data_IF_976607427524
#
_entry.id   IF_976607427524
#
_cell.length_a   1.000
_cell.length_b   1.000
_cell.length_c   1.000
_cell.angle_alpha   90.00
_cell.angle_beta   90.00
_cell.angle_gamma   90.00
#
_symmetry.space_group_name_H-M   'P 1'
#
loop_
_entity.id
_entity.type
_entity.pdbx_description
1 polymer ?
#
# COMPACT_ATOMS: atom_id res chain seq x y z
N UNK A 1 26.65 -16.69 -3.05
CA UNK A 1 26.67 -15.08 -3.74
C UNK A 1 25.53 -14.48 -3.90
N UNK A 2 25.29 -13.42 -3.31
CA UNK A 2 23.90 -13.11 -2.71
C UNK A 2 23.19 -12.05 -4.47
N UNK A 3 22.34 -12.48 -4.70
CA UNK A 3 21.39 -12.10 -6.05
C UNK A 3 20.55 -11.22 -5.01
N UNK A 4 20.29 -9.61 -5.61
CA UNK A 4 19.86 -8.71 -4.73
C UNK A 4 18.23 -8.85 -5.14
N UNK A 5 18.07 -9.20 -3.59
CA UNK A 5 16.30 -9.54 -3.71
C UNK A 5 15.65 -8.59 -3.71
N UNK A 6 15.96 -7.34 -3.87
CA UNK A 6 15.48 -5.93 -3.72
C UNK A 6 15.12 -6.33 -5.39
N UNK A 7 15.56 -6.37 -6.71
CA UNK A 7 15.68 -6.14 -7.78
C UNK A 7 14.91 -7.34 -8.30
N UNK A 8 14.80 -8.35 -7.62
CA UNK A 8 14.18 -9.94 -7.58
C UNK A 8 12.79 -9.79 -7.64
N UNK A 9 12.22 -9.13 -6.33
CA UNK A 9 10.81 -9.21 -6.02
C UNK A 9 9.85 -8.46 -7.08
N UNK A 10 10.44 -7.38 -7.82
CA UNK A 10 9.52 -6.71 -8.50
C UNK A 10 10.23 -7.01 -10.10
N UNK A 11 10.83 -8.12 -10.57
CA UNK A 11 10.88 -9.11 -11.72
C UNK A 11 9.90 -9.57 -11.86
N UNK A 12 9.55 -10.48 -13.06
CA UNK A 12 9.21 -11.52 -13.60
C UNK A 12 9.48 -12.22 -12.76
N UNK A 13 10.43 -12.67 -12.05
CA UNK A 13 10.96 -13.95 -11.98
C UNK A 13 10.63 -14.02 -10.37
N UNK A 14 10.63 -12.85 -9.21
CA UNK A 14 9.85 -12.96 -8.10
C UNK A 14 8.73 -13.03 -8.25
N UNK A 15 7.83 -12.26 -8.98
CA UNK A 15 6.54 -12.25 -9.41
C UNK A 15 6.17 -14.09 -9.82
N UNK A 16 7.05 -14.98 -10.63
CA UNK A 16 6.58 -15.88 -10.75
C UNK A 16 6.69 -16.70 -9.65
N UNK A 17 7.84 -16.35 -8.40
CA UNK A 17 8.19 -17.12 -7.51
C UNK A 17 7.02 -17.09 -6.40
N UNK A 18 6.33 -16.05 -6.22
CA UNK A 18 5.31 -15.44 -5.51
C UNK A 18 3.88 -16.54 -6.08
N UNK A 19 3.68 -16.53 -7.42
CA UNK A 19 2.45 -17.00 -7.67
C UNK A 19 2.74 -18.77 -7.70
N UNK A 20 3.75 -19.19 -7.41
CA UNK A 20 3.90 -20.87 -7.97
C UNK A 20 4.65 -21.02 -6.22
N UNK A 21 4.99 -20.21 -5.56
CA UNK A 21 6.52 -20.78 -4.32
C UNK A 21 5.76 -20.20 -3.17
N UNK A 22 4.41 -18.86 -3.15
CA UNK A 22 4.76 -18.49 -1.80
C UNK A 22 3.24 -19.50 -1.71
N UNK A 23 2.71 -19.32 -0.21
CA UNK A 23 1.70 -19.64 0.19
C UNK A 23 1.13 -18.32 0.82
N UNK A 24 -0.01 -17.81 0.87
CA UNK A 24 -0.32 -16.86 1.40
C UNK A 24 -1.02 -17.76 2.78
N UNK A 25 -1.05 -16.48 4.50
CA UNK A 25 -0.77 -17.70 5.52
C UNK A 25 -2.70 -17.23 5.43
N UNK A 26 -2.77 -18.47 6.66
CA UNK A 26 -4.46 -18.59 6.74
C UNK A 26 -5.13 -17.50 7.45
N UNK A 27 -5.80 -16.80 7.03
CA UNK A 27 -6.13 -15.61 7.56
C UNK A 27 -7.67 -16.22 8.91
N UNK A 28 -7.46 -16.07 9.89
CA UNK A 28 -7.38 -16.67 11.25
C UNK A 28 -7.27 -15.23 12.20
N UNK A 29 -8.57 -14.76 13.07
CA UNK A 29 -7.81 -13.77 13.85
C UNK A 29 -7.62 -13.95 15.20
N UNK A 30 -5.99 -13.70 15.69
CA UNK A 30 -6.35 -13.26 17.12
C UNK A 30 -5.73 -12.37 17.43
N UNK A 31 -6.14 -11.40 16.89
CA UNK A 31 -6.57 -10.00 16.45
C UNK A 31 -6.61 -9.63 18.18
N UNK A 32 -5.50 -8.44 18.65
CA UNK A 32 -6.32 -7.29 19.45
C UNK A 32 -5.98 -5.80 19.29
N UNK A 33 -7.45 -5.46 19.00
CA UNK A 33 -8.57 -5.63 19.51
C UNK A 33 -9.31 -6.50 18.63
N UNK A 34 -10.41 -7.01 18.82
CA UNK A 34 -11.21 -8.14 17.52
C UNK A 34 -11.34 -7.23 16.66
N UNK A 35 -11.73 -7.73 15.59
CA UNK A 35 -12.15 -7.27 14.47
C UNK A 35 -13.54 -6.47 13.90
N UNK A 36 -14.49 -7.38 14.97
CA UNK A 36 -15.86 -6.65 15.40
C UNK A 36 -15.57 -5.24 15.70
N UNK A 37 -14.51 -4.94 16.74
CA UNK A 37 -14.78 -3.48 16.79
C UNK A 37 -14.48 -2.17 16.09
N UNK A 38 -13.87 -2.26 14.82
CA UNK A 38 -13.26 -2.22 13.67
C UNK A 38 -14.32 -1.76 12.25
N UNK A 39 -14.40 -0.50 11.85
CA UNK A 39 -14.87 0.02 10.60
C UNK A 39 -14.13 -0.25 9.47
N UNK A 40 -14.34 -1.21 7.85
CA UNK A 40 -13.48 -1.15 6.98
C UNK A 40 -14.17 -0.63 6.28
N UNK A 41 -13.89 0.35 5.36
CA UNK A 41 -14.98 0.70 4.03
C UNK A 41 -14.16 -0.19 2.71
N UNK A 42 -14.51 -0.27 1.62
CA UNK A 42 -13.98 -0.92 0.67
C UNK A 42 -15.00 -0.88 -0.38
N UNK A 43 -14.42 -0.74 -1.29
CA UNK A 43 -14.77 -0.38 -2.87
C UNK A 43 -14.77 -1.55 -3.77
N UNK A 44 -15.49 -1.12 -4.71
CA UNK A 44 -15.64 -2.25 -5.85
C UNK A 44 -15.98 -3.93 -4.81
N UNK A 45 -16.91 -4.00 -4.22
CA UNK A 45 -16.29 -5.29 -3.80
C UNK A 45 -17.83 -6.35 -4.68
N UNK A 46 -18.39 -5.61 -5.62
CA UNK A 46 -19.07 -6.53 -6.27
C UNK A 46 -18.90 -7.69 -7.15
N UNK A 47 -17.35 -7.71 -7.39
CA UNK A 47 -16.60 -8.88 -8.08
C UNK A 47 -15.31 -8.98 -7.52
N UNK A 48 -14.64 -10.29 -8.12
CA UNK A 48 -13.14 -10.75 -7.68
C UNK A 48 -12.95 -10.48 -6.74
N UNK A 49 -11.55 -9.85 -6.54
CA UNK A 49 -10.95 -9.76 -5.39
C UNK A 49 -11.90 -8.80 -4.11
N UNK A 50 -12.15 -8.04 -4.51
CA UNK A 50 -13.21 -7.03 -3.20
C UNK A 50 -14.40 -8.05 -3.05
N UNK A 51 -14.97 -8.73 -3.77
CA UNK A 51 -15.59 -9.34 -3.72
C UNK A 51 -15.65 -10.38 -2.10
N UNK A 52 -14.87 -11.77 -2.74
CA UNK A 52 -13.82 -12.69 -1.56
C UNK A 52 -13.59 -12.03 -0.35
N UNK A 53 -12.63 -10.49 -0.35
CA UNK A 53 -12.43 -9.92 1.17
C UNK A 53 -13.46 -9.65 1.52
N UNK A 54 -14.64 -8.96 0.87
CA UNK A 54 -15.80 -8.94 1.96
C UNK A 54 -16.67 -9.74 2.31
N UNK A 55 -16.10 -10.74 1.63
CA UNK A 55 -16.95 -12.20 2.24
C UNK A 55 -15.91 -12.60 3.87
N UNK A 56 -14.27 -12.48 3.04
CA UNK A 56 -14.10 -12.94 4.40
C UNK A 56 -13.65 -11.93 5.50
N UNK A 57 -13.97 -10.50 5.73
CA UNK A 57 -13.90 -9.81 6.33
C UNK A 57 -15.21 -9.55 7.35
N UNK A 58 -16.38 -10.05 6.67
CA UNK A 58 -17.87 -10.26 7.41
C UNK A 58 -17.80 -11.65 8.16
N UNK A 59 -17.30 -12.44 7.55
CA UNK A 59 -17.16 -13.88 8.45
C UNK A 59 -16.39 -13.98 9.84
N UNK A 60 -15.22 -13.22 9.67
CA UNK A 60 -14.38 -12.30 11.14
C UNK A 60 -14.87 -11.50 11.52
N UNK A 61 -16.42 -11.06 11.43
CA UNK A 61 -16.89 -10.56 12.00
C UNK A 61 -16.71 -8.59 11.77
N UNK A 62 -16.41 -8.36 11.10
CA UNK A 62 -16.14 -6.86 10.98
C UNK A 62 -16.94 -6.04 10.39
N UNK A 63 -17.37 -4.67 10.47
CA UNK A 63 -18.35 -3.45 10.17
C UNK A 63 -17.89 -3.10 9.00
N UNK A 64 -18.65 -3.20 7.77
CA UNK A 64 -18.30 -2.97 6.58
C UNK A 64 -19.39 -2.36 6.50
N UNK A 65 -18.39 -0.83 5.48
CA UNK A 65 -19.08 0.16 4.37
C UNK A 65 -18.48 0.03 3.03
N UNK A 66 -19.53 -0.53 2.51
CA UNK A 66 -19.28 -1.62 0.95
C UNK A 66 -20.01 -0.37 0.14
N UNK A 67 -18.63 -0.20 -0.67
CA UNK A 67 -19.05 0.78 -2.16
C UNK A 67 -19.05 0.20 -3.49
N UNK A 68 -20.12 0.37 -3.73
CA UNK A 68 -20.28 0.08 -5.17
C UNK A 68 -20.56 1.82 -5.88
N UNK A 69 -20.28 1.27 -7.69
CA UNK A 69 -20.83 2.31 -8.42
C UNK A 69 -21.94 2.87 -8.21
N UNK A 70 -23.08 2.04 -8.19
CA UNK A 70 -25.02 2.40 -8.33
C UNK A 70 -25.81 1.32 -7.22
N UNK A 71 -26.78 1.64 -7.10
CA UNK A 71 -27.77 0.47 -5.68
C UNK A 71 -27.56 -0.43 -6.95
N UNK A 72 -28.13 -0.98 -7.51
CA UNK A 72 -28.24 -2.17 -8.59
C UNK A 72 -27.31 -2.43 -8.38
N UNK A 73 -25.78 -2.70 -8.36
CA UNK A 73 -24.45 -3.28 -8.21
C UNK A 73 -24.52 -3.65 -6.65
N UNK A 74 -24.62 -2.25 -5.70
CA UNK A 74 -24.49 -2.76 -4.88
C UNK A 74 -25.32 -3.70 -4.06
N UNK A 75 -26.57 -4.17 -4.50
CA UNK A 75 -27.83 -5.03 -4.36
C UNK A 75 -27.39 -6.43 -5.09
N UNK A 76 -26.42 -5.88 -5.90
CA UNK A 76 -26.11 -7.36 -6.75
C UNK A 76 -25.04 -8.29 -5.76
N UNK A 77 -24.15 -7.23 -5.31
CA UNK A 77 -22.95 -7.36 -4.61
C UNK A 77 -23.31 -8.11 -3.42
N UNK A 78 -24.09 -7.63 -2.81
CA UNK A 78 -24.92 -8.18 -1.30
C UNK A 78 -25.59 -9.16 -1.41
N UNK A 79 -26.09 -9.84 -2.40
CA UNK A 79 -27.04 -10.80 -2.99
C UNK A 79 -26.14 -11.84 -3.28
N UNK A 80 -25.02 -11.57 -3.98
CA UNK A 80 -23.61 -12.62 -4.17
C UNK A 80 -23.38 -12.72 -2.99
N UNK A 81 -22.83 -11.53 -1.85
CA UNK A 81 -22.48 -12.19 -0.64
C UNK A 81 -23.06 -13.21 0.22
N UNK A 82 -24.61 -12.58 0.40
CA UNK A 82 -25.71 -13.32 1.21
C UNK A 82 -25.84 -15.41 0.39
N UNK A 83 -25.65 -15.07 -0.78
CA UNK A 83 -25.78 -16.41 -1.21
C UNK A 83 -24.32 -17.59 -1.17
N UNK A 84 -23.34 -16.79 -1.33
CA UNK A 84 -22.30 -17.79 -0.84
C UNK A 84 -22.29 -17.78 0.50
N UNK A 85 -22.53 -17.00 1.85
CA UNK A 85 -22.23 -17.58 3.24
C UNK A 85 -23.65 -18.09 3.67
N UNK A 86 -25.12 -18.35 2.87
CA UNK A 86 -25.62 -19.32 2.45
C UNK A 86 -25.35 -20.57 2.13
N UNK A 87 -24.59 -20.42 1.30
CA UNK A 87 -23.59 -21.92 0.53
C UNK A 87 -22.70 -22.31 1.57
N UNK A 88 -22.20 -21.67 2.20
CA UNK A 88 -21.10 -22.09 3.16
C UNK A 88 -21.88 -22.48 5.02
N UNK A 89 -22.79 -22.19 5.08
CA UNK A 89 -23.74 -21.92 5.92
C UNK A 89 -23.13 -21.80 7.03
N UNK A 90 -22.46 -20.49 6.76
CA UNK A 90 -22.56 -19.01 7.93
C UNK A 90 -23.49 -18.29 8.24
N UNK A 91 -24.31 -18.70 9.65
CA UNK A 91 -25.37 -17.78 9.73
C UNK A 91 -25.03 -16.65 10.34
N UNK A 92 -23.90 -16.25 10.92
CA UNK A 92 -23.16 -15.64 12.34
C UNK A 92 -23.00 -14.34 11.09
N UNK A 93 -22.89 -14.78 9.90
CA UNK A 93 -22.23 -14.06 8.94
C UNK A 93 -23.48 -13.20 8.16
N UNK A 94 -24.07 -14.30 8.07
CA UNK A 94 -25.80 -13.40 6.90
C UNK A 94 -26.73 -12.83 7.73
N UNK A 95 -26.73 -13.04 9.25
CA UNK A 95 -26.80 -12.21 10.27
C UNK A 95 -26.31 -10.99 10.52
N UNK A 96 -25.13 -11.19 9.95
CA UNK A 96 -24.44 -9.88 9.77
C UNK A 96 -25.03 -8.95 8.65
N UNK A 97 -25.18 -9.37 7.76
CA UNK A 97 -25.77 -8.70 6.43
C UNK A 97 -27.43 -7.80 6.98
N UNK A 98 -27.85 -7.79 7.85
CA UNK A 98 -29.22 -7.87 8.55
C UNK A 98 -29.14 -6.46 9.52
N UNK A 99 -29.85 -5.74 10.36
CA UNK A 99 -30.35 -4.61 11.02
C UNK A 99 -30.13 -5.53 12.87
N UNK A 100 -28.78 -5.59 13.21
CA UNK A 100 -28.97 -6.03 14.62
C UNK A 100 -29.03 -4.89 15.43
N UNK A 101 -30.30 -5.05 16.78
CA UNK A 101 -30.70 -3.96 17.55
C UNK A 101 -29.66 -4.47 18.95
N UNK A 102 -29.08 -2.95 19.09
CA UNK A 102 -28.38 -2.67 20.49
C UNK A 102 -28.69 -1.47 21.27
N UNK A 103 -29.20 -2.51 22.19
CA UNK A 103 -30.40 -1.23 23.19
C UNK A 103 -31.55 -0.96 22.19
N UNK A 104 -31.93 0.37 23.21
CA UNK A 104 -32.49 1.24 21.37
C UNK A 104 -32.47 1.65 20.80
N UNK A 105 -30.92 1.35 20.14
CA UNK A 105 -30.78 1.46 18.79
C UNK A 105 -30.87 0.37 17.56
N UNK A 106 -30.82 1.01 16.62
CA UNK A 106 -30.14 0.07 15.29
C UNK A 106 -28.99 -0.20 14.71
N UNK A 107 -28.22 -1.45 14.72
CA UNK A 107 -26.63 -1.05 14.25
C UNK A 107 -26.54 -2.04 12.95
N UNK A 108 -26.15 -1.14 11.71
CA UNK A 108 -25.83 -2.62 10.75
C UNK A 108 -24.22 -2.93 10.57
N UNK A 109 -24.21 -3.97 10.78
CA UNK A 109 -22.53 -4.17 10.81
C UNK A 109 -22.20 -4.21 8.98
N UNK A 110 -23.48 -4.35 8.26
CA UNK A 110 -22.91 -3.94 6.59
C UNK A 110 -23.66 -2.72 6.51
N UNK A 111 -22.94 -1.56 5.71
CA UNK A 111 -23.79 -0.55 5.25
C UNK A 111 -23.29 -0.59 3.79
N UNK A 112 -24.23 -0.55 2.90
CA UNK A 112 -23.82 -0.30 1.27
C UNK A 112 -24.00 1.41 1.12
N UNK A 113 -23.05 1.78 -0.01
CA UNK A 113 -23.10 3.25 -0.23
C UNK A 113 -22.46 3.26 -1.83
N UNK A 114 -23.08 4.04 -2.59
CA UNK A 114 -22.70 4.01 -4.07
C UNK A 114 -21.48 5.60 -4.28
N UNK A 115 -20.82 5.15 -5.00
CA UNK A 115 -19.65 6.38 -5.70
C UNK A 115 -19.56 5.65 -7.04
N UNK A 116 -19.63 6.49 -8.14
CA UNK A 116 -19.27 6.30 -9.02
C UNK A 116 -17.76 6.96 -9.39
N UNK A 117 -16.65 6.74 -9.65
CA UNK A 117 -15.02 6.74 -9.84
C UNK A 117 -15.17 7.16 -11.51
N UNK A 118 -16.02 7.13 -12.43
CA UNK A 118 -16.49 7.74 -13.43
C UNK A 118 -17.13 9.41 -13.18
N UNK A 119 -16.91 9.96 -11.94
CA UNK A 119 -17.58 11.39 -12.28
C UNK A 119 -16.76 11.65 -10.48
N UNK A 120 -15.83 12.72 -10.74
CA UNK A 120 -15.78 13.49 -9.97
C UNK A 120 -16.14 13.95 -8.61
N UNK A 121 -17.39 14.43 -9.05
CA UNK A 121 -18.26 15.45 -8.04
C UNK A 121 -18.73 14.19 -7.21
N UNK A 122 -19.48 13.36 -7.99
CA UNK A 122 -19.88 11.58 -6.96
C UNK A 122 -18.72 11.26 -6.11
N UNK A 123 -17.30 11.38 -6.29
CA UNK A 123 -16.46 10.82 -5.31
C UNK A 123 -16.13 11.92 -3.99
N UNK A 124 -16.70 13.01 -4.37
CA UNK A 124 -16.88 14.13 -3.28
C UNK A 124 -18.35 14.28 -2.65
N UNK A 125 -19.10 13.95 -3.52
CA UNK A 125 -20.62 13.78 -2.67
C UNK A 125 -20.76 12.44 -2.08
N UNK A 126 -19.83 11.46 -2.20
CA UNK A 126 -19.64 10.10 -1.13
C UNK A 126 -18.54 10.52 0.16
N UNK A 127 -17.95 10.84 -0.46
CA UNK A 127 -16.68 11.35 0.76
C UNK A 127 -17.44 12.78 1.84
N UNK A 128 -18.91 13.39 1.09
CA UNK A 128 -19.18 13.80 2.42
C UNK A 128 -20.36 13.40 2.84
N UNK A 129 -21.34 12.23 2.11
CA UNK A 129 -21.92 11.25 2.75
C UNK A 129 -21.47 10.62 3.83
N UNK A 130 -19.99 9.78 3.61
CA UNK A 130 -19.28 9.40 4.77
C UNK A 130 -19.19 10.11 5.68
N UNK A 131 -18.17 11.33 5.36
CA UNK A 131 -18.58 12.45 6.73
C UNK A 131 -19.22 12.34 7.57
N UNK A 132 -20.77 12.64 6.84
CA UNK A 132 -22.05 12.95 7.64
C UNK A 132 -22.29 11.64 8.20
N UNK A 133 -22.42 10.36 8.15
CA UNK A 133 -22.64 9.24 8.71
C UNK A 133 -21.62 9.00 9.66
N UNK A 134 -20.52 9.30 9.98
CA UNK A 134 -19.22 9.55 11.01
C UNK A 134 -20.02 10.79 11.86
N UNK A 135 -20.34 11.62 11.43
CA UNK A 135 -20.74 12.72 12.23
C UNK A 135 -21.95 12.95 13.41
N UNK A 136 -23.04 11.91 12.52
CA UNK A 136 -23.89 11.13 12.95
C UNK A 136 -24.17 9.92 14.22
N UNK A 137 -22.79 9.18 14.22
CA UNK A 137 -22.74 7.94 14.43
C UNK A 137 -23.55 6.97 14.00
N UNK A 138 -23.73 7.20 12.51
CA UNK A 138 -24.67 6.20 12.19
C UNK A 138 -23.64 5.74 11.23
N UNK A 139 -22.44 5.77 11.10
CA UNK A 139 -21.33 4.84 11.04
C UNK A 139 -20.44 4.60 12.34
N UNK A 140 -20.23 3.84 13.30
CA UNK A 140 -19.24 4.08 14.63
C UNK A 140 -18.00 4.42 14.53
N UNK A 141 -17.54 4.44 13.52
CA UNK A 141 -16.06 5.28 12.93
C UNK A 141 -15.46 4.66 11.01
N UNK A 142 -14.09 5.07 11.37
CA UNK A 142 -13.19 4.53 10.29
C UNK A 142 -12.07 4.16 10.53
N UNK A 143 -11.76 2.89 10.29
CA UNK A 143 -10.24 2.21 10.71
C UNK A 143 -9.16 1.69 9.54
N UNK A 144 -10.13 1.20 8.21
CA UNK A 144 -9.52 1.21 7.50
C UNK A 144 -10.64 1.51 5.98
N UNK A 145 -10.02 2.16 4.97
CA UNK A 145 -10.06 2.49 3.89
C UNK A 145 -9.54 1.51 2.84
N UNK A 146 -10.03 0.37 1.95
CA UNK A 146 -9.48 -0.20 1.05
C UNK A 146 -9.72 0.45 0.13
N UNK A 147 -8.92 1.11 -0.94
CA UNK A 147 -9.04 1.64 -2.46
C UNK A 147 -9.14 0.47 -3.60
N UNK A 148 -9.83 -0.71 -3.57
CA UNK A 148 -9.91 -1.50 -4.48
C UNK A 148 -10.51 -1.59 -5.73
N UNK A 149 -11.29 -0.24 -6.06
CA UNK A 149 -11.71 -0.26 -7.18
C UNK A 149 -10.89 -0.16 -8.00
N UNK A 150 -11.33 -0.55 -9.72
CA UNK A 150 -10.52 -0.35 -10.66
C UNK A 150 -10.68 -1.29 -11.92
N UNK A 151 -10.89 -0.95 -13.16
CA UNK A 151 -11.40 -1.26 -14.43
C UNK A 151 -10.24 -1.65 -15.30
N UNK A 152 -10.21 -2.42 -16.30
CA UNK A 152 -10.26 -2.45 -17.74
C UNK A 152 -10.86 -2.26 -18.73
N UNK A 153 -10.72 -1.28 -19.12
CA UNK A 153 -11.66 -0.87 -20.63
C UNK A 153 -11.34 -1.60 -21.35
N UNK A 154 -12.57 -2.21 -22.08
CA UNK A 154 -12.13 -2.97 -23.79
C UNK A 154 -12.28 -2.11 -24.77
N UNK A 155 -12.76 -0.88 -24.67
CA UNK A 155 -12.52 0.50 -25.43
C UNK A 155 -12.20 1.62 -24.84
N UNK A 156 -11.30 2.42 -26.18
CA UNK A 156 -11.09 4.16 -25.31
C UNK A 156 -12.44 4.53 -24.99
N UNK A 157 -12.49 5.36 -23.97
CA UNK A 157 -13.94 6.12 -23.63
C UNK A 157 -13.18 7.36 -22.93
N UNK A 158 -14.03 8.50 -22.87
CA UNK A 158 -13.39 9.41 -22.35
C UNK A 158 -15.08 10.10 -21.34
N UNK A 159 -14.89 10.27 -19.29
CA UNK A 159 -15.62 10.57 -18.67
C UNK A 159 -15.94 12.25 -19.12
N UNK A 160 -17.07 12.35 -18.65
CA UNK A 160 -17.93 13.68 -19.04
C UNK A 160 -16.71 14.69 -17.92
N UNK A 161 -15.69 14.71 -17.20
CA UNK A 161 -14.65 15.08 -16.86
C UNK A 161 -13.39 15.41 -17.80
N UNK A 162 -13.44 15.01 -19.04
CA UNK A 162 -11.91 15.04 -19.82
C UNK A 162 -11.24 13.84 -19.80
N UNK A 163 -11.36 12.91 -19.41
CA UNK A 163 -10.09 11.88 -18.69
C UNK A 163 -10.38 10.30 -19.51
N UNK A 164 -9.75 9.65 -19.32
CA UNK A 164 -9.77 8.25 -20.28
C UNK A 164 -10.25 7.58 -19.03
N UNK A 165 -11.34 6.89 -19.00
CA UNK A 165 -11.85 5.61 -18.13
C UNK A 165 -11.07 5.61 -17.20
N UNK A 166 -9.98 4.46 -17.82
CA UNK A 166 -9.03 3.94 -16.48
C UNK A 166 -8.01 4.89 -15.61
N UNK A 167 -7.46 6.10 -16.58
CA UNK A 167 -6.95 6.62 -15.97
C UNK A 167 -8.01 7.84 -15.28
N UNK A 168 -8.90 7.98 -15.12
CA UNK A 168 -9.72 8.74 -14.31
C UNK A 168 -10.02 7.60 -13.04
N UNK A 169 -10.36 6.25 -13.49
CA UNK A 169 -10.87 5.73 -12.33
C UNK A 169 -9.63 5.04 -11.08
N UNK A 170 -8.98 4.46 -12.14
CA UNK A 170 -7.46 3.65 -11.55
C UNK A 170 -6.95 4.52 -10.78
N UNK A 171 -6.56 6.46 -10.89
CA UNK A 171 -5.41 7.08 -10.37
C UNK A 171 -6.04 8.33 -10.27
N UNK A 172 -7.27 9.32 -10.65
CA UNK A 172 -7.66 10.60 -10.50
C UNK A 172 -8.48 10.57 -9.25
N UNK A 173 -9.52 9.77 -9.04
CA UNK A 173 -10.52 9.07 -8.22
C UNK A 173 -10.23 8.49 -7.43
N UNK A 174 -8.98 7.75 -7.95
CA UNK A 174 -8.74 6.97 -6.37
C UNK A 174 -7.68 7.85 -5.72
N UNK A 175 -6.97 8.83 -6.00
CA UNK A 175 -6.03 9.83 -5.63
C UNK A 175 -7.23 10.83 -4.91
N UNK A 176 -8.31 11.36 -5.21
CA UNK A 176 -9.32 11.72 -4.87
C UNK A 176 -9.88 11.76 -3.72
N UNK A 177 -10.13 10.37 -3.67
CA UNK A 177 -10.76 9.51 -2.94
C UNK A 177 -9.64 9.42 -1.34
N UNK A 178 -8.83 8.88 -2.07
CA UNK A 178 -7.86 8.72 -0.89
C UNK A 178 -7.49 10.24 0.16
N UNK A 179 -7.43 11.44 -0.69
CA UNK A 179 -7.31 12.16 -0.22
C UNK A 179 -8.15 13.12 1.15
N UNK A 180 -9.74 12.93 0.58
CA UNK A 180 -10.93 12.84 1.23
C UNK A 180 -10.69 12.23 3.13
N UNK A 181 -10.20 10.69 2.37
CA UNK A 181 -10.51 9.53 3.84
C UNK A 181 -9.25 9.55 4.32
N UNK A 182 -8.78 10.02 4.00
CA UNK A 182 -7.20 10.20 5.05
C UNK A 182 -7.20 11.01 6.36
N UNK A 183 -8.17 12.18 6.47
CA UNK A 183 -7.96 13.00 7.42
C UNK A 183 -9.34 12.17 8.13
N UNK A 184 -10.54 12.07 7.42
CA UNK A 184 -11.31 10.87 8.15
C UNK A 184 -11.08 10.10 8.60
N UNK A 185 -9.84 9.33 8.55
CA UNK A 185 -8.95 7.61 9.35
C UNK A 185 -8.77 8.38 10.59
N UNK A 186 -7.66 9.40 10.40
CA UNK A 186 -7.19 10.09 11.87
C UNK A 186 -8.76 10.28 12.70
N UNK A 187 -9.69 11.39 12.41
CA UNK A 187 -10.64 12.00 13.60
C UNK A 187 -11.24 11.06 13.84
N UNK A 188 -11.81 9.69 12.78
CA UNK A 188 -12.88 8.47 13.31
C UNK A 188 -13.18 7.23 13.92
N UNK A 189 -11.01 6.98 13.69
CA UNK A 189 -10.61 5.87 14.18
C UNK A 189 -11.24 5.17 15.78
N UNK A 190 -11.84 4.39 16.14
CA UNK A 190 -12.37 3.38 16.98
C UNK A 190 -11.48 2.99 17.90
N UNK A 191 -10.46 2.08 17.26
CA UNK A 191 -9.25 1.61 17.92
C UNK A 191 -8.26 2.47 18.40
N UNK A 192 -7.23 1.75 19.20
CA UNK A 192 -5.77 2.45 20.15
C UNK A 192 -5.00 2.12 18.37
N UNK A 193 -5.14 1.31 17.67
CA UNK A 193 -3.86 1.11 16.45
C UNK A 193 -4.52 2.03 15.14
N UNK A 194 -2.54 2.14 14.72
CA UNK A 194 -2.89 3.10 13.73
C UNK A 194 -4.12 2.79 12.17
N UNK A 195 -4.75 3.57 11.78
CA UNK A 195 -6.12 3.42 11.18
C UNK A 195 -5.32 3.22 9.57
N UNK A 196 -5.71 2.62 8.56
CA UNK A 196 -5.53 2.25 7.08
C UNK A 196 -5.94 2.92 6.04
N UNK A 197 -4.93 3.28 4.81
CA UNK A 197 -5.59 3.96 3.58
C UNK A 197 -4.98 2.71 2.85
N UNK A 198 -5.13 2.25 2.42
CA UNK A 198 -4.79 0.59 1.17
C UNK A 198 -5.42 0.80 0.05
N UNK A 199 -3.98 1.21 -0.93
CA UNK A 199 -4.09 1.17 -2.64
C UNK A 199 -3.93 -0.14 -2.97
N UNK A 200 -4.80 -0.76 -3.93
CA UNK A 200 -5.09 -1.32 -4.42
C UNK A 200 -3.95 -1.73 -5.94
N UNK A 201 -3.35 -2.19 -6.18
CA UNK A 201 -2.31 -2.23 -7.27
C UNK A 201 -2.06 -3.20 -7.55
N UNK A 202 -1.16 -3.57 -8.59
CA UNK A 202 -1.04 -4.94 -9.72
C UNK A 202 0.44 -4.79 -10.12
N UNK A 203 1.07 -6.68 -10.04
CA UNK A 203 2.61 -6.31 -9.88
C UNK A 203 3.19 -6.17 -11.27
N UNK A 204 1.82 -6.14 -11.93
CA UNK A 204 2.40 -5.26 -13.53
C UNK A 204 2.60 -3.86 -13.81
N UNK A 205 2.33 -2.99 -12.49
CA UNK A 205 2.75 -1.52 -11.90
C UNK A 205 4.49 -1.38 -12.54
N UNK A 206 4.87 -2.48 -12.04
CA UNK A 206 6.65 -2.71 -12.16
C UNK A 206 7.08 -3.48 -13.82
N UNK A 207 6.68 -3.83 -14.53
CA UNK A 207 6.45 -4.81 -15.69
C UNK A 207 7.18 -3.57 -16.98
N UNK A 208 6.13 -2.50 -16.79
CA UNK A 208 6.67 -1.40 -18.39
C UNK A 208 7.01 -0.31 -17.89
N UNK A 209 7.24 0.33 -19.20
CA UNK A 209 8.07 0.99 -19.24
C UNK A 209 6.49 2.38 -19.74
N UNK A 210 6.55 3.35 -18.60
CA UNK A 210 5.49 4.30 -18.89
C UNK A 210 6.54 5.52 -19.73
N UNK A 211 5.90 6.06 -21.04
CA UNK A 211 6.79 6.39 -22.26
C UNK A 211 6.22 7.52 -22.08
N UNK A 212 5.19 8.36 -21.48
CA UNK A 212 4.75 9.22 -21.11
C UNK A 212 5.28 9.88 -20.11
N UNK A 213 6.09 9.46 -19.16
CA UNK A 213 6.87 10.17 -18.03
C UNK A 213 7.62 11.21 -19.06
N UNK A 214 8.24 11.02 -19.91
CA UNK A 214 8.70 12.09 -20.53
C UNK A 214 8.57 12.89 -21.41
N UNK A 215 7.02 13.14 -21.63
CA UNK A 215 6.35 14.25 -22.13
C UNK A 215 6.28 15.53 -20.93
N UNK A 216 5.93 17.28 -21.28
CA UNK A 216 6.13 18.12 -20.64
C UNK A 216 5.03 17.36 -19.25
N UNK A 217 3.56 17.01 -19.59
CA UNK A 217 2.59 16.77 -19.09
C UNK A 217 2.49 15.10 -19.06
N UNK A 218 2.58 14.30 -17.97
CA UNK A 218 2.02 13.04 -18.09
C UNK A 218 0.84 12.38 -18.60
N UNK A 219 -0.18 12.81 -17.69
CA UNK A 219 -1.16 12.70 -17.86
C UNK A 219 -2.35 13.34 -18.95
N UNK A 220 -1.71 13.98 -19.14
CA UNK A 220 -2.44 14.81 -20.87
C UNK A 220 -2.24 13.69 -21.96
N UNK A 221 -0.44 13.59 -21.95
CA UNK A 221 0.67 12.04 -22.50
C UNK A 221 -0.24 11.07 -22.47
N UNK A 222 -1.04 10.80 -21.27
CA UNK A 222 -1.51 9.36 -21.41
C UNK A 222 -3.47 9.72 -22.06
N UNK A 223 -3.73 10.52 -21.92
CA UNK A 223 -5.01 11.36 -22.16
C UNK A 223 -4.92 10.62 -23.51
N UNK A 224 -4.38 11.17 -24.42
CA UNK A 224 -4.43 11.12 -25.96
C UNK A 224 -5.25 9.85 -26.38
N UNK A 225 -5.79 9.62 -27.11
CA UNK A 225 -6.55 8.43 -27.33
C UNK A 225 -5.86 7.55 -28.52
N UNK A 226 -5.70 6.27 -27.99
CA UNK A 226 -4.20 5.13 -28.48
C UNK A 226 -5.21 3.64 -28.43
N UNK A 227 -6.09 3.38 -29.25
CA UNK A 227 -6.76 1.83 -29.69
C UNK A 227 -6.13 1.02 -29.61
N UNK A 228 -4.82 1.12 -30.09
CA UNK A 228 -3.79 -0.06 -30.56
C UNK A 228 -3.08 -0.30 -29.32
N UNK A 229 -2.89 -0.11 -28.14
CA UNK A 229 -2.45 -0.49 -27.31
C UNK A 229 -3.53 -0.73 -25.43
N UNK A 230 -4.41 -1.32 -25.84
CA UNK A 230 -5.73 -0.97 -24.77
C UNK A 230 -5.28 -1.82 -23.55
N UNK A 231 -4.58 -3.12 -23.63
CA UNK A 231 -3.95 -3.99 -23.04
C UNK A 231 -3.05 -3.10 -21.82
N UNK A 232 -1.84 -2.12 -22.20
CA UNK A 232 -0.99 -1.45 -21.61
C UNK A 232 -1.20 0.19 -21.21
N UNK A 233 -2.37 0.44 -21.13
CA UNK A 233 -3.89 1.28 -20.36
C UNK A 233 -3.10 1.07 -18.67
N UNK A 234 -4.13 -0.09 -18.93
CA UNK A 234 -4.16 -0.42 -17.20
C UNK A 234 -2.85 -0.72 -16.52
N UNK A 235 -2.15 -1.29 -16.76
CA UNK A 235 -0.57 -1.59 -16.12
C UNK A 235 -0.12 0.04 -15.90
N UNK A 236 0.00 0.92 -16.83
CA UNK A 236 0.31 2.23 -17.17
C UNK A 236 -0.72 2.95 -15.88
N UNK A 237 -1.86 2.81 -15.72
CA UNK A 237 -2.08 3.41 -14.38
C UNK A 237 -2.03 3.05 -13.56
N UNK A 238 -1.94 1.66 -12.62
CA UNK A 238 -1.28 0.92 -11.91
C UNK A 238 0.05 1.30 -11.87
N UNK A 239 0.91 1.99 -12.71
CA UNK A 239 2.20 2.58 -12.41
C UNK A 239 2.02 3.78 -12.03
N UNK A 240 1.20 4.93 -12.76
CA UNK A 240 0.58 6.18 -11.97
C UNK A 240 0.36 6.56 -10.62
N UNK A 241 -0.84 5.58 -10.31
CA UNK A 241 -0.94 5.40 -8.66
C UNK A 241 0.38 4.76 -8.00
N UNK A 242 0.80 4.06 -8.07
CA UNK A 242 2.22 3.61 -7.40
C UNK A 242 3.28 4.85 -7.08
N UNK A 243 3.26 5.69 -8.33
CA UNK A 243 3.62 6.50 -8.14
C UNK A 243 3.34 7.96 -7.01
N UNK A 244 2.03 8.48 -7.34
CA UNK A 244 1.18 9.17 -6.46
C UNK A 244 1.35 8.61 -4.68
N UNK A 245 0.84 7.54 -4.78
CA UNK A 245 0.87 6.92 -3.90
C UNK A 245 2.47 7.23 -2.71
N UNK A 246 3.20 6.88 -3.74
CA UNK A 246 4.93 7.10 -3.00
C UNK A 246 4.93 8.79 -2.72
N UNK A 247 4.60 9.85 -3.42
CA UNK A 247 4.79 11.32 -3.21
C UNK A 247 3.79 11.24 -1.96
N UNK A 248 2.95 11.00 -2.09
CA UNK A 248 1.67 11.48 -0.90
C UNK A 248 2.22 10.69 0.26
N UNK A 249 3.38 9.57 0.63
CA UNK A 249 3.28 8.89 1.46
C UNK A 249 4.75 9.86 2.58
N UNK A 250 5.57 10.24 1.30
CA UNK A 250 6.61 10.63 1.44
C UNK A 250 6.41 12.57 2.31
N UNK A 251 4.74 12.78 1.91
CA UNK A 251 4.56 14.45 2.54
C UNK A 251 4.05 13.93 3.83
N UNK A 252 3.06 12.63 3.96
CA UNK A 252 2.60 12.77 5.62
C UNK A 252 3.82 12.44 6.20
N UNK A 253 4.92 11.36 5.91
CA UNK A 253 5.85 11.55 6.77
C UNK A 253 6.79 12.60 7.29
N UNK A 254 6.31 13.67 6.51
CA UNK A 254 7.44 14.57 6.48
C UNK A 254 6.62 15.30 7.27
N UNK A 255 5.20 15.80 7.55
CA UNK A 255 4.55 16.29 8.39
C UNK A 255 4.69 15.71 9.68
N UNK A 256 4.74 14.95 10.05
CA UNK A 256 5.55 14.09 11.32
C UNK A 256 7.08 14.73 11.82
N UNK A 257 7.01 15.97 11.92
CA UNK A 257 7.84 17.01 12.77
C UNK A 257 8.14 16.16 13.56
N UNK A 258 9.45 15.67 14.36
CA UNK A 258 9.55 14.68 14.98
C UNK A 258 9.85 15.36 17.25
N UNK A 259 8.62 15.41 17.42
CA UNK A 259 8.64 15.56 19.13
C UNK A 259 10.32 15.07 19.32
N UNK A 260 11.22 15.69 19.97
CA UNK A 260 12.37 15.58 20.54
C UNK A 260 12.59 14.50 21.58
N UNK A 261 12.39 12.91 21.08
CA UNK A 261 12.56 12.03 22.12
C UNK A 261 13.03 10.56 21.59
N UNK A 262 13.60 10.82 20.19
CA UNK A 262 13.52 9.20 19.37
C UNK A 262 14.77 9.02 18.95
N UNK A 263 16.06 9.76 19.21
CA UNK A 263 17.29 9.84 18.71
C UNK A 263 17.98 8.26 19.64
N UNK A 264 17.62 7.47 19.81
CA UNK A 264 17.91 5.93 20.32
C UNK A 264 18.85 5.20 19.54
N UNK A 265 20.00 5.43 18.97
CA UNK A 265 20.70 4.11 18.67
C UNK A 265 20.53 2.85 19.28
N UNK A 266 20.57 1.89 18.83
CA UNK A 266 20.56 0.49 19.30
C UNK A 266 20.24 -0.34 18.11
N UNK A 267 21.38 -0.64 17.56
CA UNK A 267 21.97 -1.90 17.17
C UNK A 267 21.62 -3.39 17.89
N UNK A 268 20.95 -4.43 17.93
CA UNK A 268 20.90 -5.51 18.43
C UNK A 268 21.01 -6.79 17.53
N UNK A 269 21.83 -7.81 17.78
CA UNK A 269 21.74 -8.87 16.58
C UNK A 269 20.80 -9.70 16.54
N UNK A 270 20.32 -10.06 15.33
CA UNK A 270 19.36 -11.46 15.40
C UNK A 270 19.21 -12.57 16.51
N UNK A 271 18.18 -12.53 16.81
CA UNK A 271 18.09 -13.63 17.94
C UNK A 271 17.02 -14.78 16.84
N UNK A 272 18.29 -16.18 17.02
CA UNK A 272 17.27 -16.72 15.97
C UNK A 272 16.77 -17.76 16.52
N UNK A 273 15.04 -18.04 16.48
CA UNK A 273 14.29 -18.88 16.62
C UNK A 273 14.00 -19.79 15.97
N UNK A 274 14.14 -21.20 15.92
CA UNK A 274 13.55 -21.90 14.74
C UNK A 274 12.01 -22.26 14.69
N UNK A 275 11.40 -22.75 14.26
CA UNK A 275 10.44 -23.24 13.81
C UNK A 275 10.65 -23.76 12.42
N UNK A 276 10.82 -25.09 12.32
CA UNK A 276 10.45 -26.23 11.52
C UNK A 276 9.91 -27.16 12.38
N UNK A 277 9.09 -27.97 13.10
CA UNK A 277 8.72 -28.50 11.72
C UNK A 277 7.12 -29.08 11.40
N UNK A 278 6.09 -28.96 10.46
CA UNK A 278 5.19 -29.67 10.38
C UNK A 278 5.11 -29.62 8.82
N UNK A 279 5.03 -30.23 7.59
CA UNK A 279 4.72 -30.31 6.42
C UNK A 279 4.78 -31.85 5.78
N UNK A 280 3.10 -32.20 5.41
CA UNK A 280 2.86 -33.83 5.35
C UNK A 280 3.87 -34.16 3.84
N UNK A 281 4.06 -35.34 4.50
CA UNK A 281 4.90 -36.06 2.89
C UNK A 281 3.72 -36.30 2.28
N UNK A 282 2.54 -36.57 2.35
CA UNK A 282 1.83 -37.06 1.30
C UNK A 282 1.23 -36.46 0.20
N UNK A 283 1.51 -34.63 0.47
CA UNK A 283 1.06 -33.93 -1.13
C UNK A 283 1.35 -34.25 -2.20
N UNK A 284 0.87 -35.11 -3.30
CA UNK A 284 1.13 -35.00 -4.30
C UNK A 284 1.37 -33.84 -5.51
N UNK A 285 2.17 -33.35 -5.78
CA UNK A 285 1.96 -31.90 -6.64
C UNK A 285 2.27 -32.70 -7.76
N UNK A 286 1.46 -32.41 -9.00
CA UNK A 286 0.93 -32.65 -10.56
C UNK A 286 2.17 -32.13 -11.28
N UNK A 287 2.74 -32.60 -11.65
CA UNK A 287 3.84 -32.64 -12.81
C UNK A 287 2.86 -31.96 -13.65
N UNK A 288 3.82 -30.37 -14.14
CA UNK A 288 3.25 -29.51 -15.32
C UNK A 288 4.37 -29.66 -16.02
N UNK A 289 4.07 -29.98 -17.48
CA UNK A 289 5.35 -29.69 -18.36
C UNK A 289 5.37 -28.26 -19.01
N UNK A 290 7.17 -28.52 -18.79
CA UNK A 290 7.79 -26.55 -18.92
C UNK A 290 8.26 -26.36 -20.51
N UNK A 291 7.82 -27.42 -21.38
CA UNK A 291 8.38 -27.77 -22.34
C UNK A 291 7.52 -25.90 -23.59
N UNK A 292 6.60 -25.84 -22.77
CA UNK A 292 6.05 -24.19 -23.98
C UNK A 292 7.05 -23.20 -23.47
N UNK A 293 8.03 -23.07 -22.56
CA UNK A 293 9.03 -21.96 -22.44
C UNK A 293 10.39 -21.92 -22.67
N UNK A 294 10.11 -21.67 -24.27
CA UNK A 294 11.13 -22.32 -25.55
C UNK A 294 12.54 -21.71 -24.80
N UNK A 295 13.77 -21.89 -25.58
CA UNK A 295 14.85 -22.40 -24.73
C UNK A 295 15.43 -21.07 -24.47
N UNK A 296 15.84 -20.66 -23.00
CA UNK A 296 16.70 -19.63 -22.66
C UNK A 296 18.07 -20.54 -22.08
N UNK A 297 19.18 -19.87 -22.79
CA UNK A 297 20.27 -20.84 -22.71
C UNK A 297 21.18 -20.46 -20.91
N UNK A 298 20.64 -21.65 -20.33
CA UNK A 298 21.30 -21.55 -18.70
C UNK A 298 23.08 -21.61 -18.96
N UNK A 299 23.71 -20.81 -18.21
CA UNK A 299 24.80 -20.72 -18.14
C UNK A 299 25.29 -21.99 -16.81
N UNK A 300 26.33 -23.05 -17.75
CA UNK A 300 27.03 -23.74 -17.13
C UNK A 300 27.70 -23.47 -15.80
N UNK A 301 27.26 -24.20 -14.80
CA UNK A 301 28.77 -24.03 -13.58
C UNK A 301 30.00 -24.08 -14.05
N UNK A 302 30.89 -23.49 -13.57
CA UNK A 302 32.40 -24.30 -13.83
C UNK A 302 32.82 -25.37 -13.22
N UNK A 303 33.06 -26.63 -13.60
CA UNK A 303 33.65 -27.25 -12.92
C UNK A 303 35.16 -27.72 -11.62
N UNK A 304 34.84 -27.39 -10.08
CA UNK A 304 36.22 -27.67 -9.54
C UNK A 304 37.50 -28.13 -9.73
N UNK A 305 38.30 -27.15 -10.60
CA UNK A 305 39.67 -27.33 -10.45
C UNK A 305 40.71 -26.64 -8.99
N UNK A 306 41.26 -27.96 -8.72
CA UNK A 306 41.89 -27.66 -7.43
C UNK A 306 43.82 -27.06 -7.98
N UNK A 307 43.69 -26.13 -7.29
CA UNK A 307 44.93 -25.47 -7.55
C UNK A 307 45.69 -24.93 -6.49
N UNK A 308 46.92 -25.33 -5.53
CA UNK A 308 47.40 -24.66 -4.45
C UNK A 308 48.36 -24.31 -4.44
N UNK A 309 48.83 -23.47 -3.09
CA UNK A 309 50.13 -22.68 -2.82
C UNK A 309 50.62 -21.59 -4.01
N UNK A 310 50.94 -20.11 -3.99
CA UNK A 310 51.66 -19.71 -2.54
C UNK A 310 52.05 -18.55 -1.82
N UNK A 311 52.49 -18.10 -0.87
CA UNK A 311 53.31 -16.80 -0.38
C UNK A 311 53.88 -16.09 -0.54
N UNK A 312 54.89 -15.30 -0.58
CA UNK A 312 55.93 -14.45 -0.20
C UNK A 312 56.13 -13.75 -1.80
N UNK A 313 56.75 -12.66 -2.03
CA UNK A 313 57.13 -11.58 -0.90
C UNK A 313 57.65 -10.49 -1.75
N UNK A 314 58.64 -9.57 -1.48
CA UNK A 314 59.69 -8.59 -1.98
C UNK A 314 58.91 -7.34 -2.75
N UNK A 315 58.30 -5.97 -2.59
CA UNK A 315 59.42 -4.93 -2.06
C UNK A 315 59.84 -4.17 -3.12
N UNK A 316 60.11 -2.95 -4.14
CA UNK A 316 61.30 -2.10 -3.39
C UNK A 316 60.09 -0.59 -3.28
N UNK A 317 60.54 0.19 -2.08
CA UNK A 317 61.66 0.98 -2.43
C UNK A 317 61.66 2.47 -3.17
N UNK A 318 61.55 3.37 -3.02
CA UNK A 318 62.55 4.43 -1.66
C UNK A 318 61.87 5.71 -1.40
N UNK A 319 61.45 6.25 -0.38
CA UNK A 319 62.46 7.41 0.75
C UNK A 319 62.04 8.51 0.28
N UNK A 320 61.80 9.73 0.87
CA UNK A 320 61.56 9.62 2.29
C UNK A 320 60.70 11.36 2.70
N UNK A 321 60.45 12.18 3.34
CA UNK A 321 62.03 12.86 4.31
C UNK A 321 61.13 13.52 5.53
N UNK A 322 61.76 14.00 6.73
CA UNK A 322 61.60 13.25 8.27
C UNK A 322 61.20 14.23 9.44
N UNK A 323 61.52 13.84 10.71
CA UNK A 323 61.88 13.97 11.62
C UNK A 323 60.95 15.18 12.72
N UNK A 324 60.90 14.93 13.47
CA UNK A 324 60.78 14.88 14.77
C UNK A 324 60.31 16.22 15.82
N UNK A 325 60.34 15.68 16.95
CA UNK A 325 59.84 16.33 18.51
C UNK A 325 58.79 17.36 19.25
N UNK A 326 57.90 16.98 20.08
CA UNK A 326 57.72 17.33 21.51
C UNK A 326 58.42 18.69 22.03
N UNK A 327 57.73 19.50 22.82
CA UNK A 327 57.92 19.79 23.93
C UNK A 327 56.44 20.32 25.08
N UNK A 328 56.77 20.33 26.70
CA UNK A 328 55.46 20.48 27.02
C UNK A 328 55.81 21.21 28.32
N UNK A 329 55.47 22.50 28.63
CA UNK A 329 55.32 22.75 30.00
C UNK A 329 54.17 22.99 30.92
N UNK A 330 53.98 22.04 31.91
CA UNK A 330 53.43 22.47 33.79
C UNK A 330 52.59 23.75 34.11
N UNK A 331 51.71 23.19 34.57
CA UNK A 331 50.59 23.93 35.38
C UNK A 331 51.53 25.36 35.90
N UNK A 332 50.23 26.77 36.02
CA UNK A 332 50.13 27.15 37.27
C UNK A 332 49.08 27.73 37.68
N UNK A 333 49.01 28.68 38.59
CA UNK A 333 47.39 29.01 39.70
C UNK A 333 46.68 29.74 39.26
N UNK A 334 45.54 30.10 39.52
CA UNK A 334 44.70 30.59 39.73
C UNK A 334 45.32 32.20 40.80
N UNK A 335 44.44 33.39 40.01
CA UNK A 335 43.55 34.51 40.67
C UNK A 335 41.83 34.48 40.69
N UNK A 336 41.64 35.10 41.56
CA UNK A 336 39.87 34.80 42.06
C UNK A 336 39.30 36.13 41.47
N UNK A 337 38.22 35.94 41.35
CA UNK A 337 37.09 36.73 40.50
C UNK A 337 35.51 36.85 41.85
N UNK A 338 34.72 37.82 42.27
CA UNK A 338 34.17 38.22 42.93
C UNK A 338 32.70 37.33 42.80
N UNK A 339 31.99 37.42 43.77
CA UNK A 339 30.70 36.68 43.73
C UNK A 339 29.39 37.56 43.15
N UNK A 340 28.77 36.74 42.58
CA UNK A 340 27.38 37.84 42.60
C UNK A 340 26.38 37.34 42.77
N UNK A 341 25.22 37.51 43.33
CA UNK A 341 24.02 37.17 43.45
C UNK A 341 22.75 37.15 43.01
N UNK A 342 21.92 35.91 42.85
CA UNK A 342 21.28 35.58 41.72
C UNK A 342 19.98 36.72 41.70
N UNK A 343 19.72 36.84 40.51
CA UNK A 343 18.13 37.52 40.19
C UNK A 343 17.07 37.28 41.51
N UNK A 344 16.52 37.95 41.79
CA UNK A 344 14.82 37.61 42.17
C UNK A 344 14.38 36.84 41.31
N UNK A 345 13.22 35.89 41.77
CA UNK A 345 12.46 35.08 40.86
C UNK A 345 11.36 35.63 40.14
N UNK A 346 11.35 36.15 38.80
CA UNK A 346 10.40 36.81 38.04
C UNK A 346 9.31 36.04 38.07
N UNK A 347 8.16 36.08 37.87
CA UNK A 347 6.81 35.48 37.76
C UNK A 347 6.74 35.03 36.60
N UNK A 348 7.05 34.01 35.37
CA UNK A 348 6.60 33.44 34.04
C UNK A 348 5.20 33.56 34.22
N UNK A 349 4.37 33.90 33.68
CA UNK A 349 3.24 33.51 33.39
C UNK A 349 3.56 32.39 32.51
N UNK A 350 2.84 30.97 32.90
CA UNK A 350 2.83 30.07 31.91
C UNK A 350 1.72 30.06 30.54
N UNK A 351 1.91 30.85 29.71
CA UNK A 351 1.09 30.90 28.54
C UNK A 351 1.37 29.46 27.66
N UNK A 352 0.34 28.75 27.92
CA UNK A 352 0.04 27.63 27.61
C UNK A 352 -0.03 27.25 26.49
N UNK A 353 1.14 26.94 25.37
CA UNK A 353 1.55 26.55 23.86
C UNK A 353 0.61 25.50 24.37
N UNK A 354 -0.62 25.46 24.01
CA UNK A 354 -2.05 24.45 23.65
C UNK A 354 -0.90 23.89 21.81
N UNK A 355 -0.48 22.95 22.03
CA UNK A 355 0.07 22.53 20.72
C UNK A 355 -1.06 21.36 20.57
N UNK A 356 -1.47 21.65 19.17
CA UNK A 356 -2.65 20.46 19.06
C UNK A 356 -2.73 19.31 19.21
N UNK A 357 -3.47 18.23 19.52
CA UNK A 357 -3.19 17.08 20.08
C UNK A 357 -2.22 16.49 18.39
N UNK A 358 -1.58 15.51 18.64
CA UNK A 358 -0.94 15.03 17.52
C UNK A 358 -1.53 13.97 16.79
N UNK A 359 -1.46 14.20 15.37
CA UNK A 359 -2.33 13.52 14.56
C UNK A 359 -2.56 12.21 14.94
N UNK A 360 -3.48 11.50 15.13
CA UNK A 360 -3.69 9.76 14.64
C UNK A 360 -3.09 9.48 13.46
N UNK A 361 -1.73 8.27 13.81
CA UNK A 361 -0.75 8.16 12.45
C UNK A 361 -1.88 6.95 11.57
N UNK A 362 -1.75 7.08 10.42
CA UNK A 362 -2.59 6.43 9.10
C UNK A 362 -1.61 5.58 8.61
N UNK A 363 -1.27 4.24 9.08
CA UNK A 363 -0.76 3.63 7.90
C UNK A 363 -1.16 3.47 6.18
N UNK A 364 -0.24 3.95 5.41
CA UNK A 364 -0.22 4.30 4.18
C UNK A 364 0.70 3.00 3.44
N UNK A 365 -0.39 1.88 2.85
CA UNK A 365 -0.38 0.88 2.46
C UNK A 365 -0.34 0.90 0.67
N UNK A 366 0.44 0.64 0.05
CA UNK A 366 0.62 -0.01 -1.43
C UNK A 366 0.35 -2.03 -1.63
N UNK A 367 -0.65 -1.82 -1.83
CA UNK A 367 -0.78 -4.20 -1.68
C UNK A 367 -1.09 -4.05 -3.02
N UNK A 368 -0.48 -5.08 -3.28
CA UNK A 368 -0.54 -6.45 -4.42
C UNK A 368 -1.30 -7.50 -4.18
N UNK A 369 -2.31 -7.82 -4.76
CA UNK A 369 -2.72 -9.16 -4.43
C UNK A 369 -2.60 -10.14 -4.97
N UNK A 370 -1.63 -10.28 -5.83
CA UNK A 370 -1.17 -11.43 -6.51
C UNK A 370 -2.06 -11.83 -8.41
N UNK A 371 -1.57 -12.29 -9.14
CA UNK A 371 -2.77 -12.62 -10.25
C UNK A 371 -4.09 -13.53 -9.87
N UNK A 372 -4.50 -12.91 -9.77
CA UNK A 372 -5.75 -13.39 -9.31
C UNK A 372 -7.12 -13.77 -10.46
N UNK A 373 -7.37 -15.00 -11.24
CA UNK A 373 -8.86 -14.86 -11.93
C UNK A 373 -9.71 -13.84 -11.51
N UNK A 374 -10.39 -12.95 -12.33
CA UNK A 374 -11.42 -12.21 -11.82
C UNK A 374 -12.26 -11.65 -12.77
N UNK A 375 -12.99 -11.25 -12.43
CA UNK A 375 -14.26 -10.57 -13.76
C UNK A 375 -13.65 -9.33 -14.41
N UNK A 376 -12.62 -8.71 -13.89
CA UNK A 376 -11.31 -7.47 -14.29
C UNK A 376 -11.07 -7.68 -15.79
N UNK A 377 -10.88 -9.05 -16.12
CA UNK A 377 -10.40 -9.60 -17.65
C UNK A 377 -11.29 -9.63 -18.54
N UNK A 378 -12.33 -9.74 -18.11
CA UNK A 378 -13.71 -10.12 -19.11
C UNK A 378 -13.74 -9.11 -20.52
N UNK A 379 -13.23 -7.91 -20.21
CA UNK A 379 -12.75 -7.02 -21.27
C UNK A 379 -11.78 -7.17 -22.55
N UNK A 380 -10.73 -8.25 -21.85
CA UNK A 380 -9.45 -8.50 -22.52
C UNK A 380 -9.58 -9.34 -23.79
N UNK A 381 -8.85 -9.23 -25.05
CA UNK A 381 -9.12 -10.48 -25.76
C UNK A 381 -8.98 -11.83 -25.30
N UNK A 382 -9.02 -12.66 -25.61
CA UNK A 382 -9.04 -14.07 -25.35
C UNK A 382 -7.61 -14.45 -25.93
N UNK A 383 -7.20 -14.51 -26.51
CA UNK A 383 -5.39 -14.45 -27.35
C UNK A 383 -4.47 -14.11 -25.89
N UNK A 384 -5.06 -13.37 -24.91
CA UNK A 384 -4.39 -13.05 -23.86
C UNK A 384 -4.60 -12.82 -22.28
N UNK A 385 -6.32 -13.50 -22.04
CA UNK A 385 -7.02 -13.95 -21.31
C UNK A 385 -6.77 -15.33 -21.26
N UNK A 386 -6.70 -16.46 -21.59
CA UNK A 386 -6.33 -17.52 -21.84
C UNK A 386 -5.38 -18.27 -21.21
N UNK A 387 -3.88 -16.96 -21.60
CA UNK A 387 -2.34 -18.07 -20.81
C UNK A 387 -2.68 -16.88 -19.25
N UNK A 388 -3.21 -16.04 -19.21
CA UNK A 388 -3.00 -15.43 -17.68
C UNK A 388 -4.37 -16.70 -16.98
N UNK A 389 -5.29 -17.16 -17.57
CA UNK A 389 -6.23 -18.18 -16.29
C UNK A 389 -5.39 -19.18 -15.91
N UNK A 390 -4.44 -19.70 -16.77
CA UNK A 390 -3.58 -20.69 -16.39
C UNK A 390 -2.71 -20.85 -14.98
N UNK A 391 -2.35 -19.75 -14.98
CA UNK A 391 -1.39 -18.99 -14.20
C UNK A 391 -2.07 -18.09 -12.88
N UNK A 392 -3.15 -17.77 -12.57
CA UNK A 392 -3.51 -16.95 -11.82
C UNK A 392 -4.33 -17.82 -10.76
N UNK A 393 -4.46 -17.22 -9.58
CA UNK A 393 -4.77 -18.07 -8.24
C UNK A 393 -6.44 -17.65 -8.38
N UNK A 394 -7.18 -18.39 -7.87
CA UNK A 394 -8.94 -18.08 -6.91
C UNK A 394 -8.70 -16.78 -6.81
N UNK A 395 -9.73 -15.69 -6.72
CA UNK A 395 -9.99 -14.49 -6.56
C UNK A 395 -10.25 -14.66 -4.57
N UNK A 396 -10.36 -15.52 -3.92
CA UNK A 396 -9.95 -15.68 -2.69
C UNK A 396 -9.02 -15.43 -2.49
N UNK A 397 -7.65 -15.69 -2.77
CA UNK A 397 -5.94 -15.92 -2.69
C UNK A 397 -5.91 -14.33 -2.78
N UNK A 398 -6.43 -13.51 -3.29
CA UNK A 398 -6.15 -11.95 -3.68
C UNK A 398 -6.67 -11.31 -2.54
N UNK A 399 -8.34 -11.98 -2.13
CA UNK A 399 -9.05 -11.37 -1.07
C UNK A 399 -8.84 -11.41 -0.15
N UNK A 400 -8.12 -12.79 0.02
CA UNK A 400 -7.47 -13.10 1.46
C UNK A 400 -6.02 -12.07 1.58
N UNK A 401 -5.54 -11.86 0.62
CA UNK A 401 -4.64 -10.67 0.97
C UNK A 401 -4.47 -9.48 1.73
N UNK A 402 -6.06 -9.00 0.81
CA UNK A 402 -6.53 -7.63 1.36
C UNK A 402 -7.50 -7.52 2.58
N UNK A 403 -8.21 -8.85 3.36
CA UNK A 403 -8.40 -9.23 4.17
C UNK A 403 -7.25 -8.99 5.22
N UNK A 404 -6.48 -9.82 4.94
CA UNK A 404 -5.06 -9.31 5.81
C UNK A 404 -4.72 -7.93 6.35
N UNK A 405 -4.47 -7.32 5.28
CA UNK A 405 -4.07 -5.94 5.00
C UNK A 405 -5.03 -4.75 5.38
N UNK A 406 -6.33 -5.01 5.67
CA UNK A 406 -6.99 -4.42 6.48
C UNK A 406 -7.40 -4.27 7.95
N UNK A 407 -7.22 -5.81 8.53
CA UNK A 407 -7.88 -6.37 9.41
C UNK A 407 -6.56 -6.53 10.35
N UNK A 408 -5.32 -6.76 10.31
CA UNK A 408 -4.11 -6.61 11.18
C UNK A 408 -3.72 -8.30 11.03
N UNK A 409 -4.21 -9.05 10.42
CA UNK A 409 -4.65 -10.77 10.71
C UNK A 409 -3.30 -11.86 11.43
N UNK A 410 -2.20 -11.25 10.74
CA UNK A 410 -0.90 -11.97 10.26
C UNK A 410 0.14 -11.61 10.90
N UNK A 411 0.55 -10.16 10.92
CA UNK A 411 2.01 -9.33 10.62
C UNK A 411 1.35 -7.59 11.03
N UNK A 412 2.31 -7.04 12.95
CA UNK A 412 2.25 -5.90 12.57
C UNK A 412 2.36 -4.90 12.06
N UNK A 413 0.99 -4.07 11.42
CA UNK A 413 0.84 -3.05 10.92
C UNK A 413 2.08 -2.19 10.19
N UNK A 414 3.14 -1.85 11.12
CA UNK A 414 4.71 -1.19 11.72
C UNK A 414 5.21 -1.97 10.61
N UNK A 415 5.33 -3.22 10.18
CA UNK A 415 6.32 -3.80 9.10
C UNK A 415 5.82 -2.90 7.66
N UNK A 416 4.25 -2.81 7.87
CA UNK A 416 3.80 -2.53 6.48
C UNK A 416 3.49 -1.42 5.93
N UNK A 417 3.76 -0.41 6.91
CA UNK A 417 3.09 1.57 6.64
C UNK A 417 4.89 1.77 5.82
N UNK A 418 4.31 2.06 4.70
CA UNK A 418 4.94 3.16 3.86
C UNK A 418 5.49 1.90 2.89
N UNK A 419 5.35 0.90 2.59
CA UNK A 419 5.48 -0.37 2.06
C UNK A 419 4.87 -0.54 0.65
N UNK A 420 5.51 -1.23 0.10
CA UNK A 420 4.64 -2.09 -1.58
C UNK A 420 4.88 -3.37 -0.75
N UNK A 421 3.42 -4.08 -0.63
CA UNK A 421 3.05 -5.56 -0.10
C UNK A 421 2.88 -6.35 -1.18
N UNK A 422 3.22 -7.40 -1.89
CA UNK A 422 2.68 -8.40 -2.88
C UNK A 422 2.65 -9.57 -2.56
N UNK A 423 0.99 -9.93 -2.64
CA UNK A 423 0.86 -11.15 -2.02
C UNK A 423 1.25 -11.54 -0.70
N UNK A 424 1.09 -10.38 0.02
CA UNK A 424 1.47 -10.29 1.68
C UNK A 424 2.36 -10.44 2.21
N UNK A 425 3.65 -10.11 1.56
CA UNK A 425 5.10 -10.32 1.57
C UNK A 425 5.32 -8.80 1.42
N UNK A 426 6.11 -7.85 2.51
CA UNK A 426 6.28 -6.45 2.61
C UNK A 426 8.01 -6.65 1.17
N UNK A 427 8.00 -5.74 0.14
CA UNK A 427 9.08 -5.72 -0.68
C UNK A 427 10.17 -4.44 -0.43
N UNK A 428 10.97 -5.30 0.66
CA UNK A 428 12.15 -4.39 0.89
C UNK A 428 12.95 -3.31 -0.07
N UNK A 429 12.55 -3.28 -1.20
CA UNK A 429 13.10 -2.05 -1.93
C UNK A 429 12.43 -2.27 -2.96
N UNK A 430 11.10 -1.24 -3.46
CA UNK A 430 10.55 -0.89 -4.56
C UNK A 430 11.46 -0.80 -5.76
N UNK A 431 11.23 -1.36 -6.37
CA UNK A 431 12.38 -1.14 -7.61
C UNK A 431 12.81 0.81 -8.22
N UNK A 432 13.69 0.42 -8.98
CA UNK A 432 14.25 1.73 -9.98
C UNK A 432 13.33 2.76 -10.38
N UNK A 433 12.12 2.39 -10.80
CA UNK A 433 11.05 3.08 -11.26
C UNK A 433 10.73 3.96 -10.08
N UNK A 434 10.25 4.01 -9.15
CA UNK A 434 9.99 4.44 -7.70
C UNK A 434 11.47 4.67 -7.25
N UNK A 435 12.31 4.23 -6.15
CA UNK A 435 13.31 4.71 -5.30
C UNK A 435 14.90 5.10 -6.00
N UNK A 436 14.73 5.43 -7.37
CA UNK A 436 15.99 5.71 -8.28
C UNK A 436 15.54 7.47 -8.04
N UNK A 437 16.77 7.86 -8.24
CA UNK A 437 16.81 10.07 -8.46
C UNK A 437 15.67 9.62 -9.67
N UNK A 438 15.71 9.23 -10.78
CA UNK A 438 14.76 9.19 -11.60
C UNK A 438 13.28 8.58 -11.30
N UNK A 439 12.96 7.81 -9.99
CA UNK A 439 11.79 7.33 -9.88
C UNK A 439 11.06 8.38 -8.39
N UNK A 440 12.00 8.96 -7.73
CA UNK A 440 11.77 10.20 -7.18
C UNK A 440 10.92 11.41 -7.69
N UNK A 441 11.94 11.62 -8.66
CA UNK A 441 11.37 12.67 -9.33
C UNK A 441 10.22 12.50 -10.15
N UNK A 442 9.84 11.60 -11.08
CA UNK A 442 8.59 10.49 -10.93
C UNK A 442 7.55 10.56 -9.92
N UNK A 443 7.53 10.47 -8.80
CA UNK A 443 7.08 10.90 -7.93
C UNK A 443 6.01 11.98 -7.86
N UNK A 444 7.22 13.00 -7.62
CA UNK A 444 6.71 14.21 -7.63
C UNK A 444 5.99 14.87 -8.96
N UNK A 445 6.74 14.50 -9.82
CA UNK A 445 6.29 15.08 -10.92
C UNK A 445 4.47 14.53 -11.15
N UNK A 446 4.37 12.85 -11.11
CA UNK A 446 3.02 13.02 -11.17
C UNK A 446 1.96 13.19 -9.75
N UNK A 447 2.34 13.48 -9.04
CA UNK A 447 1.74 13.88 -7.52
C UNK A 447 1.33 15.32 -7.94
N UNK A 448 2.24 16.47 -8.83
CA UNK A 448 1.90 17.87 -9.26
C UNK A 448 0.98 17.67 -10.33
N UNK A 449 1.10 16.78 -11.19
CA UNK A 449 0.08 17.09 -11.91
C UNK A 449 -0.88 16.29 -11.94
N UNK A 450 -1.14 15.26 -10.67
CA UNK A 450 -2.36 14.87 -10.33
C UNK A 450 -3.09 16.15 -9.30
N UNK A 451 -2.28 16.45 -8.70
CA UNK A 451 -3.05 17.51 -7.80
C UNK A 451 -3.77 19.02 -8.48
N UNK A 452 -2.93 18.99 -9.82
CA UNK A 452 -3.28 20.25 -10.68
C UNK A 452 -4.46 20.10 -11.15
N UNK A 453 -4.97 18.41 -11.45
CA UNK A 453 -6.10 18.57 -12.31
C UNK A 453 -7.04 18.38 -10.97
N UNK A 454 -6.99 17.80 -9.58
CA UNK A 454 -7.69 18.40 -8.83
C UNK A 454 -8.13 19.14 -8.07
N UNK A 455 -7.29 20.21 -7.55
CA UNK A 455 -6.77 21.29 -7.49
C UNK A 455 -7.70 22.68 -8.36
N UNK A 456 -7.87 22.65 -9.67
CA UNK A 456 -8.95 23.28 -10.55
C UNK A 456 -10.29 23.35 -10.39
N UNK A 457 -10.35 22.36 -9.39
CA UNK A 457 -11.82 21.65 -9.43
C UNK A 457 -12.11 21.75 -8.34
N UNK A 458 -11.56 21.15 -7.30
CA UNK A 458 -12.07 21.07 -5.61
C UNK A 458 -11.24 21.39 -4.56
N UNK A 459 -10.22 22.80 -4.80
CA UNK A 459 -9.51 23.31 -4.09
C UNK A 459 -9.44 23.58 -2.29
N UNK A 460 -10.90 23.02 -1.71
CA UNK A 460 -11.45 23.00 -0.80
C UNK A 460 -10.92 21.83 -0.25
N UNK A 461 -10.53 20.22 -1.03
CA UNK A 461 -10.48 19.27 -0.61
C UNK A 461 -9.10 19.20 -0.80
N UNK A 462 -8.48 19.82 -1.93
CA UNK A 462 -6.88 19.86 -2.09
C UNK A 462 -5.59 20.69 -1.91
N UNK A 463 -6.08 21.63 -1.40
CA UNK A 463 -5.40 22.74 -0.48
C UNK A 463 -4.74 22.61 0.77
N UNK A 464 -4.73 21.82 1.46
CA UNK A 464 -4.07 20.59 2.65
C UNK A 464 -3.21 20.25 2.29
N UNK A 465 -3.21 19.41 1.03
CA UNK A 465 -2.00 18.91 0.60
C UNK A 465 -1.24 19.31 -0.74
N UNK A 466 -1.10 20.55 -1.26
CA UNK A 466 -0.92 21.39 -2.63
C UNK A 466 0.75 21.18 -2.21
N UNK A 467 1.55 21.19 -3.05
CA UNK A 467 2.69 21.69 -2.90
C UNK A 467 3.04 22.58 -2.36
N UNK A 468 4.14 22.18 -1.36
CA UNK A 468 5.48 23.52 -0.88
C UNK A 468 6.17 23.94 -2.16
N UNK A 469 6.39 25.14 -2.16
CA UNK A 469 7.18 25.44 -3.68
C UNK A 469 8.96 25.54 -3.07
#
# INVERSE_FOLDING_TARGET
>A
MLLSKASYFHSPLGFIHRQFRHQIPPFHTPISPPLSSRTILLTGFTSGIGFQAAVLLLKEGANLVLVARNPARAEYGLKKIRDKLVAEGDWEAVLGLGEEKVGSGKTKRVRTLCCDQLDLEDVVRFAREVEGLLRSGEIAGLDAAVLNAGIVPGEWRVTKDGWEESLQVNVLSTALLALILLPLLRTYSTVPTPSRLIFLNSDSSSWWSLRELSASNTLSAFNIENTKQLDRRYPRTKTLLLLFTFALLRRESNHETPTTSSLSLLSTPTAITPISSHLDPHLQVPHIDLDFLGDIPLPTPPSPSTTAVNSSAISTHDHDDDDHDLIHPKRKSSPTLPHVPPPPPTSYSTASTHLAPPRKHVAIITLTPGLCNTEIFDSIPESVKGPIEKIAWDAKEGGRVVAIAAADGVVEVDEWDGKFVAAGIVAKRPGKLCYGKKGVRNQEKVYHEVMDVLYKRFPEVVEPYKPRD
#
